data_IF_765501941312
#
_entry.id   IF_765501941312
#
_cell.length_a   1.000
_cell.length_b   1.000
_cell.length_c   1.000
_cell.angle_alpha   90.00
_cell.angle_beta   90.00
_cell.angle_gamma   90.00
#
_symmetry.space_group_name_H-M   'P 1'
#
loop_
_entity.id
_entity.type
_entity.pdbx_description
1 polymer ?
#
# COMPACT_ATOMS: atom_id res chain seq x y z
N UNK A 1 -5.08 -39.17 23.10
CA UNK A 1 -4.16 -37.62 23.06
C UNK A 1 -5.15 -36.29 23.67
N UNK A 2 -5.30 -35.82 24.43
CA UNK A 2 -6.04 -35.11 25.03
C UNK A 2 -6.31 -33.86 23.97
N UNK A 3 -7.23 -33.50 23.96
CA UNK A 3 -7.35 -32.43 22.65
C UNK A 3 -6.62 -31.19 23.67
N UNK A 4 -5.98 -30.39 22.64
CA UNK A 4 -5.56 -29.34 23.40
C UNK A 4 -6.00 -27.39 22.33
N UNK A 5 -6.82 -26.93 23.51
CA UNK A 5 -7.05 -25.63 23.40
C UNK A 5 -6.52 -24.83 22.83
N UNK A 6 -6.76 -24.06 21.50
CA UNK A 6 -5.78 -22.85 21.20
C UNK A 6 -6.69 -21.77 20.99
N UNK A 7 -5.68 -20.71 21.24
CA UNK A 7 -6.16 -19.30 21.13
C UNK A 7 -7.16 -18.70 20.05
N UNK A 8 -8.02 -18.52 20.25
CA UNK A 8 -8.71 -18.02 19.17
C UNK A 8 -8.26 -16.90 18.74
N UNK A 9 -8.09 -17.34 17.15
CA UNK A 9 -7.92 -16.65 16.38
C UNK A 9 -8.98 -15.98 15.69
N UNK A 10 -10.32 -16.39 15.52
CA UNK A 10 -11.68 -15.73 14.66
C UNK A 10 -11.50 -14.28 13.93
N UNK A 11 -11.48 -13.04 14.87
CA UNK A 11 -10.91 -11.60 14.51
C UNK A 11 -9.75 -11.69 13.93
N UNK A 12 -8.45 -12.04 14.30
CA UNK A 12 -7.59 -11.96 13.37
C UNK A 12 -7.64 -12.41 12.25
N UNK A 13 -8.40 -13.66 11.94
CA UNK A 13 -8.60 -13.91 10.44
C UNK A 13 -9.43 -13.36 9.69
N UNK A 14 -10.20 -12.51 10.54
CA UNK A 14 -10.99 -11.87 9.79
C UNK A 14 -11.01 -10.34 9.93
N UNK A 15 -10.18 -9.68 10.23
CA UNK A 15 -9.74 -8.89 9.97
C UNK A 15 -8.35 -9.29 8.64
N UNK A 16 -7.44 -9.74 8.56
CA UNK A 16 -6.82 -10.34 7.46
C UNK A 16 -7.82 -10.56 6.35
N UNK A 17 -9.22 -10.89 6.54
CA UNK A 17 -9.63 -11.24 5.45
C UNK A 17 -10.53 -10.05 5.00
N UNK A 18 -10.75 -9.19 5.46
CA UNK A 18 -11.32 -7.56 5.58
C UNK A 18 -9.86 -7.02 4.51
N UNK A 19 -8.37 -6.80 5.09
CA UNK A 19 -7.39 -6.17 4.26
C UNK A 19 -7.16 -6.56 3.39
N UNK A 20 -7.49 -7.99 3.22
CA UNK A 20 -7.17 -8.69 2.06
C UNK A 20 -8.34 -8.55 0.63
N UNK A 21 -9.42 -8.22 1.17
CA UNK A 21 -10.58 -7.98 0.31
C UNK A 21 -10.64 -6.33 -0.12
N UNK A 22 -10.27 -5.70 0.45
CA UNK A 22 -10.15 -4.12 0.38
C UNK A 22 -8.75 -3.92 -0.34
N UNK A 23 -7.47 -4.47 -0.27
CA UNK A 23 -6.47 -4.78 -1.53
C UNK A 23 -6.95 -5.12 -2.82
N UNK A 24 -7.92 -6.21 -2.88
CA UNK A 24 -8.23 -6.78 -4.24
C UNK A 24 -9.04 -5.62 -5.07
N UNK A 25 -10.38 -4.83 -3.94
CA UNK A 25 -10.96 -4.12 -4.52
C UNK A 25 -10.42 -3.09 -5.43
N UNK A 26 -9.09 -2.06 -4.33
CA UNK A 26 -8.09 -1.33 -5.17
C UNK A 26 -7.25 -1.87 -6.41
N UNK A 27 -6.47 -3.04 -6.32
CA UNK A 27 -6.42 -3.67 -7.54
C UNK A 27 -7.56 -3.28 -8.75
N UNK A 28 -8.83 -4.12 -8.87
CA UNK A 28 -9.62 -3.63 -9.27
C UNK A 28 -9.94 -2.10 -10.09
N UNK A 29 -9.75 -1.77 -8.84
CA UNK A 29 -10.17 -0.35 -9.77
C UNK A 29 -9.09 0.75 -10.50
N UNK A 30 -7.70 0.12 -9.94
CA UNK A 30 -6.25 -0.01 -10.67
C UNK A 30 -6.50 -0.29 -12.36
N UNK A 31 -7.10 -1.53 -12.37
CA UNK A 31 -6.97 -2.39 -13.83
C UNK A 31 -8.35 -1.41 -14.50
N UNK A 32 -9.64 -1.37 -13.88
CA UNK A 32 -10.73 -0.40 -14.20
C UNK A 32 -10.48 1.16 -15.00
N UNK A 33 -9.47 1.67 -14.21
CA UNK A 33 -8.45 3.00 -14.43
C UNK A 33 -7.41 2.56 -15.99
N UNK A 34 -6.85 1.71 -15.99
CA UNK A 34 -6.02 1.56 -17.04
C UNK A 34 -7.33 1.16 -18.23
N UNK A 35 -7.75 0.31 -18.00
CA UNK A 35 -8.71 0.18 -19.53
C UNK A 35 -9.40 1.36 -19.92
N UNK A 36 -10.24 1.81 -18.98
CA UNK A 36 -10.66 3.72 -19.27
C UNK A 36 -9.36 4.23 -19.98
N UNK A 37 -8.61 4.57 -19.45
CA UNK A 37 -7.49 5.06 -20.07
C UNK A 37 -7.07 4.70 -21.46
N UNK A 38 -6.45 3.48 -21.83
CA UNK A 38 -6.79 2.89 -22.99
C UNK A 38 -7.87 3.30 -23.71
N UNK A 39 -9.03 3.02 -23.60
CA UNK A 39 -10.24 2.94 -24.72
C UNK A 39 -10.16 4.75 -24.79
N UNK A 40 -9.93 5.74 -23.87
CA UNK A 40 -10.01 7.34 -23.87
C UNK A 40 -9.07 7.82 -24.68
N UNK A 41 -7.75 7.11 -24.83
CA UNK A 41 -6.30 7.64 -25.31
C UNK A 41 -5.92 8.81 -24.24
N UNK A 42 -5.89 7.96 -22.92
CA UNK A 42 -5.22 8.96 -21.86
C UNK A 42 -4.25 8.28 -21.07
N UNK A 43 -2.75 8.91 -21.12
CA UNK A 43 -1.70 8.60 -20.59
C UNK A 43 -1.54 8.88 -19.54
N UNK A 44 -1.66 7.78 -18.55
CA UNK A 44 -1.59 6.36 -17.24
C UNK A 44 -0.38 6.39 -16.57
N UNK A 45 0.07 6.57 -15.63
CA UNK A 45 1.12 7.08 -14.71
C UNK A 45 0.85 6.64 -13.57
N UNK A 46 1.30 5.79 -12.65
CA UNK A 46 1.51 5.56 -11.44
C UNK A 46 2.52 6.01 -10.35
N UNK A 47 2.30 5.86 -8.91
CA UNK A 47 3.20 6.46 -8.23
C UNK A 47 2.82 5.59 -6.89
N UNK A 48 3.62 5.12 -5.76
CA UNK A 48 3.06 4.55 -4.70
C UNK A 48 4.62 4.34 -3.55
N UNK A 49 4.12 4.32 -2.75
CA UNK A 49 5.56 3.87 -1.37
C UNK A 49 5.99 2.43 -1.76
N UNK A 50 7.17 2.33 -2.05
CA UNK A 50 7.37 1.13 -2.30
C UNK A 50 7.86 0.34 -1.19
N UNK A 51 7.97 -1.05 -1.05
CA UNK A 51 8.77 -1.90 0.05
C UNK A 51 10.02 -1.70 0.42
N UNK A 52 10.63 -0.81 0.07
CA UNK A 52 12.07 -0.24 0.67
C UNK A 52 11.78 1.13 1.65
N UNK A 53 10.13 1.75 1.05
CA UNK A 53 10.43 2.23 2.58
C UNK A 53 9.64 1.62 3.88
N UNK A 54 10.77 1.52 4.76
CA UNK A 54 10.73 0.95 6.17
C UNK A 54 10.34 1.49 7.51
N UNK A 55 10.71 2.93 7.18
CA UNK A 55 10.27 3.80 8.95
C UNK A 55 9.13 3.40 9.38
N UNK A 56 9.04 3.20 10.58
CA UNK A 56 8.40 2.97 11.46
C UNK A 56 7.75 3.79 12.28
N UNK A 57 6.43 4.35 12.94
CA UNK A 57 6.41 5.41 14.19
C UNK A 57 6.68 5.17 15.40
N UNK A 58 7.61 5.88 15.68
CA UNK A 58 7.86 6.07 17.31
C UNK A 58 7.57 6.33 18.25
N UNK A 59 6.35 6.63 18.04
CA UNK A 59 5.31 7.53 19.15
C UNK A 59 4.04 7.19 18.87
N UNK A 60 3.38 7.37 19.79
CA UNK A 60 1.72 6.94 19.37
C UNK A 60 0.38 8.04 18.64
N UNK A 61 1.96 9.12 19.08
CA UNK A 61 1.18 10.38 18.35
C UNK A 61 0.71 10.34 16.70
N UNK A 62 -0.59 10.54 16.44
CA UNK A 62 -1.24 10.67 15.55
C UNK A 62 -0.34 11.46 14.09
N UNK A 63 0.48 12.02 14.36
CA UNK A 63 1.92 12.65 13.45
C UNK A 63 3.09 12.43 14.16
N UNK A 64 3.52 11.95 13.88
CA UNK A 64 4.92 10.97 14.51
C UNK A 64 5.79 12.28 13.89
N UNK A 65 6.41 13.28 13.92
CA UNK A 65 7.65 13.62 13.38
C UNK A 65 8.57 13.20 12.62
N UNK A 66 9.62 12.11 13.25
CA UNK A 66 10.22 11.71 12.78
C UNK A 66 9.74 10.53 11.44
N UNK A 67 8.95 9.81 11.61
CA UNK A 67 8.15 9.23 10.77
C UNK A 67 7.35 10.09 9.33
N UNK A 68 6.83 11.40 9.71
CA UNK A 68 6.48 12.21 8.63
C UNK A 68 7.77 12.93 7.86
N UNK A 69 8.95 12.73 8.39
CA UNK A 69 10.22 13.82 7.97
C UNK A 69 10.80 12.31 7.06
N UNK A 70 10.52 11.31 7.76
CA UNK A 70 11.11 10.07 6.53
C UNK A 70 10.10 9.91 5.30
N UNK A 71 9.00 10.29 5.76
CA UNK A 71 8.11 9.90 4.31
C UNK A 71 8.26 11.13 3.51
N UNK A 72 8.65 12.25 3.93
CA UNK A 72 8.82 13.44 3.09
C UNK A 72 9.76 13.57 2.84
N UNK A 73 11.11 12.62 2.99
CA UNK A 73 12.75 12.65 2.66
C UNK A 73 12.51 11.67 1.27
N UNK A 74 11.48 10.65 1.72
CA UNK A 74 11.72 9.35 0.63
C UNK A 74 10.76 10.00 -0.41
N UNK A 75 9.61 10.40 -0.38
CA UNK A 75 9.07 11.20 -1.70
C UNK A 75 9.75 12.37 -2.32
N UNK A 76 10.77 12.97 -1.24
CA UNK A 76 11.22 14.43 -2.65
C UNK A 76 13.10 12.90 -3.25
N UNK A 77 13.40 12.04 -2.78
CA UNK A 77 14.56 11.55 -3.21
C UNK A 77 13.93 10.83 -4.33
N UNK A 78 12.47 9.88 -4.33
CA UNK A 78 11.52 9.50 -5.50
C UNK A 78 11.63 10.70 -6.51
N UNK A 79 11.23 11.55 -6.26
CA UNK A 79 10.86 12.41 -7.42
C UNK A 79 12.24 13.30 -8.18
N UNK A 80 13.02 13.53 -7.23
CA UNK A 80 14.18 13.87 -7.82
C UNK A 80 15.04 13.43 -8.42
N UNK A 81 15.29 11.56 -8.35
CA UNK A 81 15.51 10.49 -8.69
C UNK A 81 15.27 10.01 -10.45
N UNK A 82 14.35 10.81 -10.72
CA UNK A 82 13.60 10.37 -12.05
C UNK A 82 13.13 8.95 -12.06
N UNK A 83 12.60 8.15 -10.60
CA UNK A 83 12.26 6.81 -10.73
C UNK A 83 10.33 7.16 -10.25
N UNK A 84 9.92 8.17 -10.44
CA UNK A 84 8.69 8.47 -9.72
C UNK A 84 7.76 7.65 -10.36
N UNK A 85 7.40 7.45 -11.81
CA UNK A 85 5.99 7.24 -12.31
C UNK A 85 6.23 5.75 -13.20
N UNK A 86 5.81 4.91 -13.12
CA UNK A 86 5.66 3.81 -13.45
C UNK A 86 4.49 3.62 -14.55
N UNK A 87 4.44 2.59 -15.57
CA UNK A 87 2.83 2.24 -16.24
C UNK A 87 2.27 0.73 -15.89
N UNK A 88 3.21 0.01 -15.50
CA UNK A 88 2.61 -1.05 -14.64
C UNK A 88 2.24 -0.73 -13.53
N UNK A 89 0.77 -1.64 -13.36
CA UNK A 89 -0.17 -2.01 -11.79
C UNK A 89 0.94 -2.52 -10.75
N UNK A 90 1.27 -1.76 -9.50
CA UNK A 90 2.13 -2.34 -8.35
C UNK A 90 0.67 -3.55 -7.98
N UNK A 91 2.25 -4.58 -7.67
CA UNK A 91 2.21 -5.70 -7.45
C UNK A 91 1.89 -5.92 -5.44
#
# INVERSE_FOLDING_TARGET
>A
MPYQQVKDKGMDLLTQSVKSLTLQQTRGDLYRMMYFSEVQDLELEFTYIDDRFTPQAQSKQMFDSTYMKALYNYGYNKATKHQLWTTDVPY
#
